data_IF_208564572347
#
_entry.id   IF_208564572347
#
_cell.length_a   1.000
_cell.length_b   1.000
_cell.length_c   1.000
_cell.angle_alpha   90.00
_cell.angle_beta   90.00
_cell.angle_gamma   90.00
#
_symmetry.space_group_name_H-M   'P 1'
#
loop_
_entity.id
_entity.type
_entity.pdbx_description
1 polymer ?
#
# COMPACT_ATOMS: atom_id res chain seq x y z
N UNK A 1 -38.56 -21.02 -6.42
CA UNK A 1 -37.33 -19.42 -6.20
C UNK A 1 -36.48 -20.13 -7.57
N UNK A 2 -36.68 -19.37 -8.83
CA UNK A 2 -35.87 -19.19 -9.70
C UNK A 2 -34.92 -18.58 -9.29
N UNK A 3 -33.21 -18.71 -9.49
CA UNK A 3 -32.39 -18.34 -9.36
C UNK A 3 -32.03 -16.70 -9.72
N UNK A 4 -33.07 -16.54 -11.20
CA UNK A 4 -33.21 -15.38 -11.64
C UNK A 4 -33.96 -14.39 -10.95
N UNK A 5 -35.07 -14.81 -10.16
CA UNK A 5 -35.39 -13.69 -9.07
C UNK A 5 -34.69 -13.18 -8.00
N UNK A 6 -33.26 -13.79 -8.24
CA UNK A 6 -31.95 -13.12 -7.49
C UNK A 6 -31.30 -12.13 -7.84
N UNK A 7 -31.64 -11.76 -8.41
CA UNK A 7 -30.85 -10.87 -10.02
C UNK A 7 -31.21 -9.40 -9.06
N UNK A 8 -30.25 -8.56 -8.57
CA UNK A 8 -30.82 -7.09 -8.22
C UNK A 8 -29.64 -6.24 -8.53
N UNK A 9 -29.92 -5.32 -8.90
CA UNK A 9 -29.11 -4.08 -9.46
C UNK A 9 -27.47 -3.64 -7.96
N UNK A 10 -26.80 -4.06 -8.41
CA UNK A 10 -25.72 -4.27 -6.58
C UNK A 10 -25.56 -2.60 -6.25
N UNK A 11 -25.78 -2.33 -5.36
CA UNK A 11 -25.82 -1.06 -4.51
C UNK A 11 -24.32 -0.77 -4.19
N UNK A 12 -24.05 0.86 -4.90
CA UNK A 12 -22.42 1.01 -4.73
C UNK A 12 -21.93 1.14 -3.18
N UNK A 13 -21.54 0.00 -3.32
CA UNK A 13 -20.46 -0.06 -2.18
C UNK A 13 -19.14 0.93 -1.95
N UNK A 14 -18.34 0.86 -0.98
CA UNK A 14 -17.20 1.05 -0.46
C UNK A 14 -15.95 0.51 -1.76
N UNK A 15 -15.01 1.34 -2.39
CA UNK A 15 -14.34 1.28 -2.81
C UNK A 15 -12.56 0.87 -2.98
N UNK A 16 -11.80 0.42 -3.50
CA UNK A 16 -10.16 0.62 -3.52
C UNK A 16 -9.86 1.13 -4.71
N UNK A 17 -9.09 2.25 -4.28
CA UNK A 17 -8.51 3.17 -5.65
C UNK A 17 -7.08 3.12 -5.75
N UNK A 18 -6.72 3.39 -6.73
CA UNK A 18 -5.32 3.50 -6.76
C UNK A 18 -5.39 4.86 -7.46
N UNK A 19 -4.36 5.82 -6.39
CA UNK A 19 -3.95 7.27 -7.13
C UNK A 19 -2.41 6.82 -7.56
N UNK A 20 -1.97 7.16 -9.07
CA UNK A 20 -0.68 6.92 -9.32
C UNK A 20 -0.25 8.21 -10.28
N UNK A 21 1.01 8.55 -9.77
CA UNK A 21 1.85 9.58 -10.59
C UNK A 21 3.16 10.20 -9.70
N UNK A 22 3.54 11.42 -10.30
CA UNK A 22 4.85 12.06 -9.70
C UNK A 22 4.77 12.45 -8.87
N UNK A 23 6.22 12.51 -8.14
CA UNK A 23 5.90 13.45 -6.81
C UNK A 23 5.32 15.40 -7.53
N UNK A 24 4.64 15.66 -6.28
CA UNK A 24 3.83 16.91 -6.21
C UNK A 24 2.88 17.27 -7.33
N UNK A 25 2.09 15.97 -7.84
CA UNK A 25 0.78 15.94 -8.33
C UNK A 25 -0.44 15.96 -7.97
N UNK A 26 -0.21 16.34 -6.41
CA UNK A 26 -1.58 16.50 -5.96
C UNK A 26 -2.34 15.20 -5.91
N UNK A 27 -1.73 13.83 -5.42
CA UNK A 27 -2.34 12.56 -5.36
C UNK A 27 -2.59 12.75 -3.87
N UNK A 28 -1.90 13.13 -2.82
CA UNK A 28 -2.25 13.27 -1.30
C UNK A 28 -3.58 14.36 -1.16
N UNK A 29 -3.42 15.32 -1.63
CA UNK A 29 -4.16 16.56 -1.86
C UNK A 29 -6.07 16.06 -2.32
N UNK A 30 -5.63 15.14 -3.74
CA UNK A 30 -6.89 14.53 -4.24
C UNK A 30 -7.57 13.72 -2.48
N UNK A 31 -6.62 12.94 -2.48
CA UNK A 31 -7.15 11.35 -1.57
C UNK A 31 -7.45 12.12 0.16
N UNK A 32 -7.66 13.41 -0.26
CA UNK A 32 -8.01 13.86 1.52
C UNK A 32 -9.39 14.74 0.78
N UNK A 33 -9.71 14.58 -0.23
CA UNK A 33 -10.96 15.15 -0.29
C UNK A 33 -12.03 14.39 -0.70
N UNK A 34 -11.75 12.86 -0.01
CA UNK A 34 -12.69 11.78 0.30
C UNK A 34 -13.18 12.06 1.17
N UNK A 35 -14.57 11.16 1.51
CA UNK A 35 -15.42 10.89 2.67
C UNK A 35 -14.71 10.70 4.37
N UNK A 36 -14.67 11.81 5.03
CA UNK A 36 -14.01 11.64 6.21
C UNK A 36 -12.71 10.78 6.04
N UNK A 37 -11.53 10.66 5.54
CA UNK A 37 -10.42 10.04 5.61
C UNK A 37 -9.52 10.05 6.59
N UNK A 38 -8.96 9.16 6.75
CA UNK A 38 -8.26 8.73 7.98
C UNK A 38 -6.27 8.66 7.20
N UNK A 39 -5.17 8.97 7.41
CA UNK A 39 -4.15 8.41 6.85
C UNK A 39 -3.00 7.80 7.81
N UNK A 40 -2.49 6.82 7.02
CA UNK A 40 -1.37 6.09 7.35
C UNK A 40 -0.57 6.58 6.40
N UNK A 41 0.37 7.22 7.45
CA UNK A 41 1.72 7.86 6.86
C UNK A 41 2.49 6.65 6.57
N UNK A 42 3.13 6.14 5.41
CA UNK A 42 4.54 5.84 5.07
C UNK A 42 5.42 6.37 4.60
N UNK A 43 5.24 7.68 4.49
CA UNK A 43 6.17 8.60 3.91
C UNK A 43 5.46 10.07 4.84
N UNK A 44 6.18 10.80 4.91
CA UNK A 44 6.01 12.50 5.54
C UNK A 44 5.26 12.92 4.20
N UNK A 45 4.36 13.67 4.56
CA UNK A 45 3.31 14.57 3.03
C UNK A 45 2.13 15.18 3.92
N UNK A 46 1.27 14.84 4.25
CA UNK A 46 0.25 15.00 5.37
C UNK A 46 0.30 16.55 6.25
N UNK A 47 1.06 16.90 6.26
CA UNK A 47 1.34 18.26 6.78
C UNK A 47 2.10 19.39 5.49
N UNK A 48 1.82 18.88 3.99
CA UNK A 48 1.89 19.77 3.66
C UNK A 48 0.14 20.07 2.56
N UNK A 49 -0.28 19.25 3.03
CA UNK A 49 -1.84 19.11 2.07
C UNK A 49 -2.26 20.96 3.24
N UNK A 50 -3.27 21.29 2.19
CA UNK A 50 -3.28 22.73 2.88
C UNK A 50 -4.66 22.78 3.72
N UNK A 51 -4.76 23.80 4.65
CA UNK A 51 -5.12 23.35 6.29
C UNK A 51 -6.62 22.99 6.09
N UNK A 52 -7.27 23.60 5.13
CA UNK A 52 -8.67 23.42 4.92
C UNK A 52 -8.84 22.25 4.55
N UNK A 53 -8.11 21.51 4.02
CA UNK A 53 -8.83 19.91 3.72
C UNK A 53 -7.44 19.02 4.21
N UNK A 54 -6.75 19.26 5.14
CA UNK A 54 -5.91 18.80 5.94
C UNK A 54 -6.87 17.32 6.36
N UNK A 55 -6.55 15.95 6.18
CA UNK A 55 -7.07 15.22 6.91
C UNK A 55 -6.65 14.52 8.20
N UNK A 56 -7.37 13.88 8.92
CA UNK A 56 -6.85 13.34 9.68
C UNK A 56 -5.70 12.31 9.43
N UNK A 57 -4.73 11.95 10.46
CA UNK A 57 -3.63 11.33 9.94
C UNK A 57 -2.65 10.61 11.26
N UNK A 58 -2.52 9.55 10.96
CA UNK A 58 -2.18 8.31 11.84
C UNK A 58 -0.44 8.79 12.26
N UNK A 59 -0.08 8.29 13.10
CA UNK A 59 1.48 8.48 13.70
C UNK A 59 2.51 7.94 12.33
N UNK A 60 3.39 8.51 11.74
CA UNK A 60 4.09 7.92 10.74
C UNK A 60 4.76 6.45 11.11
N UNK A 61 4.14 5.60 10.23
CA UNK A 61 4.50 4.34 10.17
C UNK A 61 6.11 3.98 10.01
N UNK A 62 6.51 3.61 11.85
CA UNK A 62 8.06 3.33 11.86
C UNK A 62 8.28 1.98 11.28
N UNK A 63 9.40 1.73 10.95
CA UNK A 63 9.98 0.13 9.94
C UNK A 63 10.57 -0.69 11.05
N UNK A 64 10.07 -1.75 10.91
CA UNK A 64 11.14 -2.68 11.61
C UNK A 64 12.54 -2.07 12.44
N UNK A 65 12.89 -2.86 13.53
CA UNK A 65 13.95 -2.65 13.75
C UNK A 65 14.09 -4.01 14.95
N UNK A 66 15.29 -3.90 15.58
CA UNK A 66 15.59 -4.97 16.41
C UNK A 66 15.66 -4.12 18.18
N UNK A 67 15.06 -4.46 19.34
CA UNK A 67 15.17 -3.78 20.48
C UNK A 67 16.38 -4.44 20.71
N UNK A 68 16.95 -3.39 22.55
CA UNK A 68 17.79 -4.12 22.87
C UNK A 68 18.52 -5.32 23.45
N UNK A 69 17.47 -6.18 23.65
CA UNK A 69 17.49 -7.65 23.23
C UNK A 69 17.84 -8.34 22.18
N UNK A 70 17.82 -8.08 21.41
CA UNK A 70 18.00 -8.34 19.51
C UNK A 70 16.69 -9.12 18.90
N UNK A 71 15.46 -8.73 20.04
CA UNK A 71 13.99 -9.46 19.47
C UNK A 71 13.65 -8.54 18.31
N UNK A 72 13.27 -8.74 17.03
CA UNK A 72 12.14 -8.51 16.22
C UNK A 72 11.41 -7.91 16.64
N UNK A 73 11.19 -6.09 15.99
CA UNK A 73 10.10 -5.64 16.33
C UNK A 73 9.39 -5.20 14.87
N UNK A 74 8.41 -5.59 14.64
CA UNK A 74 7.88 -5.11 13.25
C UNK A 74 7.40 -3.81 13.24
N UNK A 75 7.01 -3.49 11.68
CA UNK A 75 6.61 -1.89 12.18
C UNK A 75 5.47 -1.63 12.23
N UNK A 76 5.28 -0.69 12.27
CA UNK A 76 3.84 -0.46 13.04
C UNK A 76 2.77 -0.13 12.09
N UNK A 77 2.76 -0.05 10.62
CA UNK A 77 1.50 -0.59 9.53
C UNK A 77 0.58 -1.44 10.33
N UNK A 78 1.16 -2.29 10.65
CA UNK A 78 -0.05 -3.31 10.74
C UNK A 78 -0.63 -2.93 12.20
N UNK A 79 0.21 -2.57 12.94
CA UNK A 79 -0.93 -2.12 14.76
C UNK A 79 -1.80 -1.33 14.14
N UNK A 80 -1.52 -0.12 13.51
CA UNK A 80 -2.57 1.02 12.90
C UNK A 80 -3.44 0.08 11.88
N UNK A 81 -3.30 -0.56 10.91
CA UNK A 81 -4.14 -1.23 10.55
C UNK A 81 -5.25 -2.21 11.60
N UNK A 82 -4.98 -2.33 12.16
CA UNK A 82 -5.16 -3.47 13.39
C UNK A 82 -5.80 -2.54 13.80
N UNK A 83 -5.46 -1.03 14.91
CA UNK A 83 -6.70 -0.51 15.32
C UNK A 83 -7.70 0.17 14.70
N UNK A 84 -7.67 0.45 13.45
CA UNK A 84 -8.87 1.00 12.12
C UNK A 84 -9.76 -0.23 11.97
N UNK A 85 -9.63 -1.60 12.17
CA UNK A 85 -10.62 -2.81 11.96
C UNK A 85 -11.04 -2.73 13.17
N UNK A 86 -10.62 -2.73 14.16
CA UNK A 86 -11.40 -3.00 15.96
C UNK A 86 -11.26 -2.23 16.28
N UNK A 87 -10.89 -0.64 16.54
CA UNK A 87 -11.67 0.19 17.47
C UNK A 87 -12.91 1.21 16.89
N UNK A 88 -13.92 1.37 17.84
CA UNK A 88 -14.94 2.13 16.75
C UNK A 88 -14.05 3.44 16.63
N UNK A 89 -14.68 4.41 15.27
CA UNK A 89 -14.71 5.30 14.76
C UNK A 89 -15.65 5.58 13.92
N UNK A 90 -15.73 6.78 13.07
CA UNK A 90 -16.59 7.55 12.09
C UNK A 90 -15.75 7.48 10.47
N UNK A 91 -14.56 7.19 10.39
CA UNK A 91 -13.92 7.44 9.03
C UNK A 91 -14.59 6.79 8.11
N UNK A 92 -14.74 7.16 7.09
CA UNK A 92 -15.12 6.91 5.95
C UNK A 92 -14.56 6.10 4.59
N UNK A 93 -13.08 6.79 4.71
CA UNK A 93 -11.64 6.16 3.83
C UNK A 93 -10.56 6.08 4.56
N UNK A 94 -10.13 4.80 4.41
CA UNK A 94 -8.63 4.63 4.63
C UNK A 94 -7.58 5.31 3.38
N UNK A 95 -6.47 5.85 3.55
CA UNK A 95 -5.40 6.55 2.64
C UNK A 95 -4.04 5.67 2.81
N UNK A 96 -3.43 4.73 1.98
CA UNK A 96 -2.20 4.59 2.56
C UNK A 96 -1.27 5.51 1.67
N UNK A 97 -0.63 6.36 2.54
CA UNK A 97 0.58 7.27 2.00
C UNK A 97 1.66 7.04 2.00
N UNK A 98 2.66 6.33 1.18
CA UNK A 98 2.26 5.85 0.45
C UNK A 98 2.59 4.53 0.30
N UNK A 99 1.82 3.52 -1.22
CA UNK A 99 2.49 2.02 -1.43
C UNK A 99 4.03 1.72 -1.89
N UNK A 100 4.22 2.99 -2.32
CA UNK A 100 5.55 2.84 -2.78
C UNK A 100 6.58 2.97 -1.57
N UNK A 101 6.54 3.89 -0.49
CA UNK A 101 7.12 3.99 0.40
C UNK A 101 6.79 3.04 1.58
N UNK A 102 5.73 2.48 1.78
CA UNK A 102 5.28 0.67 2.22
C UNK A 102 6.21 -0.18 1.79
N UNK A 103 6.36 -0.24 0.79
CA UNK A 103 7.22 -1.44 -0.24
C UNK A 103 8.58 -1.29 0.16
N UNK A 104 9.24 -0.40 0.47
CA UNK A 104 10.86 0.14 0.90
C UNK A 104 10.94 -0.25 2.42
N UNK A 105 10.02 0.04 3.28
CA UNK A 105 9.89 -0.53 4.46
C UNK A 105 9.63 -1.89 4.37
N UNK A 106 8.99 -2.74 3.57
CA UNK A 106 8.58 -4.52 3.50
C UNK A 106 10.27 -4.94 3.38
N UNK A 107 10.89 -4.93 2.30
CA UNK A 107 12.19 -4.92 1.43
C UNK A 107 13.05 -4.71 2.81
N UNK A 108 12.82 -3.28 3.57
CA UNK A 108 14.05 -3.33 4.82
C UNK A 108 13.49 -4.41 5.82
N UNK A 109 12.23 -4.89 5.99
CA UNK A 109 11.86 -5.30 7.49
C UNK A 109 12.49 -7.14 6.82
N UNK A 110 12.20 -7.56 5.28
CA UNK A 110 12.69 -8.77 4.72
C UNK A 110 14.27 -9.06 5.53
N UNK A 111 15.06 -8.39 4.72
CA UNK A 111 16.91 -7.68 4.93
C UNK A 111 16.72 -7.89 6.34
N UNK A 112 16.01 -7.41 7.58
CA UNK A 112 16.39 -7.44 8.94
C UNK A 112 16.32 -8.24 9.39
N UNK A 113 14.68 -9.03 9.24
CA UNK A 113 14.38 -10.65 9.56
C UNK A 113 15.51 -11.70 9.11
N UNK A 114 15.94 -11.91 7.84
CA UNK A 114 17.29 -12.90 7.41
C UNK A 114 18.48 -12.16 8.35
N UNK A 115 18.66 -11.42 8.14
CA UNK A 115 19.95 -10.59 8.87
C UNK A 115 21.29 -11.25 8.24
N UNK A 116 21.07 -11.91 6.97
CA UNK A 116 22.47 -12.03 6.33
C UNK A 116 22.77 -11.52 4.80
N UNK A 117 21.34 -11.44 4.43
CA UNK A 117 21.25 -10.79 2.98
C UNK A 117 20.98 -9.47 3.29
N UNK A 118 22.19 -9.07 2.01
CA UNK A 118 22.10 -7.58 1.47
C UNK A 118 20.91 -6.75 0.52
N UNK A 119 20.44 -8.25 0.25
CA UNK A 119 19.63 -7.73 -0.94
C UNK A 119 18.45 -8.90 -1.05
N UNK A 120 17.26 -8.67 -2.20
CA UNK A 120 16.41 -9.52 -1.97
C UNK A 120 16.68 -10.72 -3.05
N UNK A 121 17.67 -10.84 -3.61
CA UNK A 121 17.91 -12.02 -4.48
C UNK A 121 18.78 -12.77 -3.53
N UNK A 122 19.22 -12.60 -2.42
CA UNK A 122 19.72 -13.32 -1.86
C UNK A 122 19.25 -13.72 -0.01
N UNK A 123 18.20 -12.85 0.12
CA UNK A 123 17.37 -13.05 1.35
C UNK A 123 16.80 -14.65 1.25
N UNK A 124 16.00 -15.03 2.40
CA UNK A 124 15.05 -15.67 2.77
C UNK A 124 15.51 -17.21 2.18
N UNK A 125 17.11 -17.24 1.99
CA UNK A 125 17.82 -18.34 1.36
C UNK A 125 18.18 -18.76 0.26
N UNK A 126 17.87 -17.22 -0.55
CA UNK A 126 18.35 -17.07 -1.76
C UNK A 126 17.11 -17.56 -2.94
N UNK A 127 17.70 -17.87 -4.16
CA UNK A 127 17.36 -18.13 -5.34
C UNK A 127 15.62 -17.23 -5.72
N UNK A 128 15.84 -15.94 -5.31
CA UNK A 128 14.45 -15.00 -5.70
C UNK A 128 13.23 -15.34 -4.29
N UNK A 129 13.75 -15.90 -3.46
CA UNK A 129 12.66 -16.15 -2.47
C UNK A 129 12.48 -14.72 -1.79
N UNK A 130 13.48 -13.81 -1.32
CA UNK A 130 13.07 -12.33 -0.95
C UNK A 130 12.07 -11.96 -1.54
N UNK A 131 12.06 -12.35 -2.69
CA UNK A 131 10.74 -11.49 -4.10
C UNK A 131 9.42 -12.26 -3.62
N UNK A 132 9.28 -13.57 -3.72
CA UNK A 132 8.22 -14.26 -3.18
C UNK A 132 7.42 -13.31 -1.65
N UNK A 133 8.72 -13.64 -0.53
CA UNK A 133 8.52 -13.29 0.78
C UNK A 133 7.64 -11.55 0.12
N UNK A 134 8.21 -10.79 -0.41
CA UNK A 134 8.05 -9.50 -0.53
C UNK A 134 6.45 -9.38 -1.35
N UNK A 135 6.27 -10.50 -2.20
CA UNK A 135 5.29 -10.10 -3.08
C UNK A 135 3.82 -11.00 -2.46
N UNK A 136 4.27 -11.38 -1.04
CA UNK A 136 3.30 -12.01 0.14
C UNK A 136 2.68 -10.95 0.83
N UNK A 137 3.65 -9.74 1.53
CA UNK A 137 3.57 -8.73 2.41
C UNK A 137 2.78 -8.13 1.43
N UNK A 138 2.73 -8.04 -0.09
CA UNK A 138 1.70 -6.97 -0.48
C UNK A 138 0.58 -8.04 -0.70
N UNK A 139 0.13 -8.85 -0.76
CA UNK A 139 -0.83 -9.70 -0.92
C UNK A 139 -1.54 -9.31 0.38
N UNK A 140 -0.99 -9.69 1.25
CA UNK A 140 -1.43 -9.23 2.75
C UNK A 140 -2.23 -7.84 2.60
N UNK A 141 -1.50 -6.97 2.61
CA UNK A 141 -1.85 -5.26 2.35
C UNK A 141 -3.07 -5.99 1.09
N UNK A 142 -3.27 -6.22 0.41
CA UNK A 142 -4.34 -5.79 -0.56
C UNK A 142 -5.72 -6.75 0.03
N UNK A 143 -5.55 -8.11 0.65
CA UNK A 143 -6.52 -8.73 1.78
C UNK A 143 -7.16 -8.21 2.78
N UNK A 144 -6.03 -7.36 2.91
CA UNK A 144 -6.66 -6.40 4.39
C UNK A 144 -7.41 -5.34 4.12
N UNK A 145 -6.89 -4.58 2.53
CA UNK A 145 -7.42 -3.43 2.43
C UNK A 145 -8.87 -4.05 1.86
N UNK A 146 -9.10 -5.71 1.06
CA UNK A 146 -10.58 -5.90 1.24
C UNK A 146 -11.35 -6.16 2.22
N UNK A 147 -10.81 -6.67 3.39
CA UNK A 147 -11.59 -7.01 4.73
C UNK A 147 -11.68 -5.70 5.41
N UNK A 148 -10.65 -3.89 5.03
CA UNK A 148 -11.64 -3.05 5.39
C UNK A 148 -12.68 -2.46 4.84
N UNK A 149 -12.56 -2.50 3.84
CA UNK A 149 -13.76 -2.73 2.66
C UNK A 149 -15.59 -2.80 2.93
N UNK A 150 -14.87 -3.94 3.35
CA UNK A 150 -16.01 -5.51 3.47
C UNK A 150 -16.46 -4.97 4.81
N UNK A 151 -16.13 -5.36 6.24
CA UNK A 151 -15.87 -5.15 7.45
C UNK A 151 -16.75 -3.74 7.88
N UNK A 152 -15.89 -2.60 7.27
CA UNK A 152 -16.14 -1.08 7.86
C UNK A 152 -16.75 -0.33 6.92
N UNK A 153 -17.05 -0.83 5.61
CA UNK A 153 -17.72 -0.22 4.72
C UNK A 153 -16.67 1.07 4.16
N UNK A 154 -15.51 0.87 4.75
CA UNK A 154 -14.15 1.98 4.40
C UNK A 154 -14.44 2.37 3.00
N UNK A 155 -14.44 3.06 2.47
CA UNK A 155 -13.21 3.06 1.12
C UNK A 155 -11.50 2.84 1.47
N UNK A 156 -10.83 2.36 0.16
CA UNK A 156 -9.33 2.09 0.61
C UNK A 156 -8.88 3.00 -0.36
N UNK A 157 -8.02 3.81 -0.39
CA UNK A 157 -6.84 4.60 -1.23
C UNK A 157 -5.46 4.56 -1.58
N UNK A 158 -4.94 3.76 -2.29
CA UNK A 158 -3.89 3.49 -2.22
C UNK A 158 -2.76 5.02 -2.92
N UNK A 159 -2.03 5.50 -2.17
CA UNK A 159 -1.19 6.71 -3.02
C UNK A 159 0.41 5.73 -3.50
N UNK A 160 0.25 6.21 -5.08
CA UNK A 160 1.74 5.05 -5.42
C UNK A 160 2.28 6.03 -6.27
N UNK A 161 4.04 6.27 -6.30
CA UNK A 161 4.47 6.65 -7.24
C UNK A 161 4.55 6.17 -8.81
N UNK A 162 4.66 7.04 -9.43
CA UNK A 162 5.02 6.53 -10.99
C UNK A 162 6.60 6.44 -11.28
N UNK A 163 6.94 5.71 -12.14
CA UNK A 163 8.28 6.03 -12.82
C UNK A 163 8.47 5.47 -13.98
N UNK A 164 8.74 5.55 -15.03
CA UNK A 164 9.35 5.64 -16.52
C UNK A 164 10.15 4.47 -16.88
N UNK A 165 9.23 3.13 -17.34
CA UNK A 165 10.47 2.10 -17.59
C UNK A 165 10.43 2.50 -19.06
N UNK A 166 12.00 2.53 -19.54
CA UNK A 166 12.11 2.20 -21.00
C UNK A 166 11.25 0.36 -21.37
N UNK A 167 10.56 -0.15 -22.16
CA UNK A 167 10.47 -0.54 -23.16
C UNK A 167 11.83 -1.03 -24.22
N UNK A 168 11.93 -2.39 -24.07
CA UNK A 168 12.54 -2.76 -25.85
C UNK A 168 12.09 -3.68 -26.44
N UNK A 169 11.00 -4.25 -26.99
CA UNK A 169 10.71 -5.10 -27.53
C UNK A 169 11.18 -5.57 -28.78
N UNK A 170 11.57 -6.75 -29.12
CA UNK A 170 12.15 -7.50 -30.34
C UNK A 170 11.74 -6.63 -31.50
N UNK A 171 10.49 -6.39 -31.76
CA UNK A 171 10.16 -6.58 -32.78
C UNK A 171 9.36 -4.68 -32.71
N UNK A 172 9.79 -4.17 -32.33
CA UNK A 172 9.27 -2.78 -32.28
C UNK A 172 10.29 -1.48 -32.24
N UNK A 173 10.28 -0.42 -32.10
CA UNK A 173 10.77 0.74 -31.63
C UNK A 173 11.05 0.39 -29.80
N UNK A 174 11.68 1.04 -29.11
CA UNK A 174 11.79 1.30 -28.40
C UNK A 174 10.73 2.44 -27.69
N UNK A 175 10.03 2.40 -26.60
CA UNK A 175 9.44 3.69 -25.95
C UNK A 175 9.20 3.43 -24.43
N UNK A 176 8.91 4.15 -23.84
CA UNK A 176 8.73 4.53 -22.47
C UNK A 176 7.20 4.57 -21.99
N UNK A 177 6.48 3.97 -20.80
CA UNK A 177 5.69 3.70 -20.17
C UNK A 177 5.88 4.21 -18.85
N UNK A 178 4.97 4.78 -18.11
CA UNK A 178 4.49 4.76 -16.82
C UNK A 178 4.43 3.75 -16.23
N UNK A 179 4.91 3.01 -15.08
CA UNK A 179 4.88 2.05 -13.99
C UNK A 179 4.96 2.70 -12.64
N UNK A 180 4.42 1.55 -11.56
CA UNK A 180 4.45 1.68 -10.33
C UNK A 180 5.87 1.63 -9.99
N UNK A 181 6.19 2.52 -8.82
CA UNK A 181 7.54 2.52 -8.64
C UNK A 181 7.55 1.70 -7.18
N UNK A 182 7.88 0.19 -7.67
CA UNK A 182 7.73 -0.60 -6.55
C UNK A 182 8.77 -1.64 -6.89
N UNK A 183 9.45 -2.20 -6.28
CA UNK A 183 10.46 -3.43 -6.10
C UNK A 183 9.89 -4.56 -6.80
N UNK A 184 10.49 -4.74 -7.55
CA UNK A 184 9.93 -6.18 -8.83
C UNK A 184 8.61 -5.84 -8.70
N UNK A 185 8.05 -4.94 -9.25
CA UNK A 185 6.28 -4.78 -9.65
C UNK A 185 5.86 -6.05 -10.42
N UNK A 186 6.48 -6.43 -11.32
CA UNK A 186 6.05 -7.81 -12.15
C UNK A 186 5.34 -8.94 -11.31
N UNK A 187 6.09 -9.02 -9.83
CA UNK A 187 5.87 -10.22 -9.51
C UNK A 187 4.48 -9.60 -8.50
N UNK A 188 4.14 -8.59 -8.27
CA UNK A 188 3.86 -7.90 -7.55
C UNK A 188 1.97 -7.75 -7.35
N UNK A 189 1.22 -8.21 -6.45
CA UNK A 189 -0.51 -7.94 -7.01
C UNK A 189 -0.89 -6.71 -7.77
N UNK A 190 -1.90 -6.95 -8.72
CA UNK A 190 -2.54 -5.76 -8.89
C UNK A 190 -2.88 -4.73 -8.32
N UNK A 191 -2.45 -3.16 -8.14
CA UNK A 191 -3.26 -2.39 -7.70
C UNK A 191 -3.72 -1.38 -8.53
N UNK A 192 -3.71 -1.90 -9.67
CA UNK A 192 -4.26 -1.03 -10.90
C UNK A 192 -5.36 -1.72 -11.60
#
# INVERSE_FOLDING_TARGET
MSILDQIEVPKRGAQIITICGDAGTGKSSLAATFPKPVFIQAEKGVERIPAEIRPAALPQVVGSHKDADGNFINNTFWDQFKALIREEHDYKTLVIDSISALDRLFVSDILLQDGKANNLNSAMGGYGAGFSTLATKHQQLRKAAEMIRQKRGMNVVFIAHAEVDRVSPPDQDDYSRYSLRMTHSKSLPPYL
#
